data_IF_189202037803
#
_entry.id   IF_189202037803
#
_cell.length_a   1.000
_cell.length_b   1.000
_cell.length_c   1.000
_cell.angle_alpha   90.00
_cell.angle_beta   90.00
_cell.angle_gamma   90.00
#
_symmetry.space_group_name_H-M   'P 1'
#
loop_
_entity.id
_entity.type
_entity.pdbx_description
1 polymer ?
#
# COMPACT_ATOMS: atom_id res chain seq x y z
N UNK A 1 14.24 -5.29 -12.90
CA UNK A 1 12.49 -4.55 -12.28
C UNK A 1 12.22 -5.43 -11.29
N UNK A 2 12.41 -5.32 -10.01
CA UNK A 2 11.80 -5.60 -8.69
C UNK A 2 10.18 -5.70 -9.10
N UNK A 3 10.00 -6.81 -9.05
CA UNK A 3 8.37 -6.84 -9.08
C UNK A 3 7.89 -6.65 -7.43
N UNK A 4 7.15 -5.92 -7.52
CA UNK A 4 6.86 -5.66 -5.37
C UNK A 4 5.19 -5.88 -5.44
N UNK A 5 4.66 -6.80 -6.21
CA UNK A 5 3.03 -7.01 -5.89
C UNK A 5 3.22 -7.75 -4.41
N UNK A 6 2.36 -7.81 -4.13
CA UNK A 6 2.16 -8.76 -2.49
C UNK A 6 2.53 -10.43 -2.98
N UNK A 7 3.43 -10.66 -2.02
CA UNK A 7 3.76 -12.12 -2.49
C UNK A 7 4.75 -12.37 -3.23
N UNK A 8 5.48 -11.64 -3.82
CA UNK A 8 6.94 -11.29 -4.51
C UNK A 8 7.97 -10.43 -3.63
N UNK A 9 9.01 -10.87 -3.49
CA UNK A 9 10.58 -10.47 -3.06
C UNK A 9 9.67 -10.92 -1.73
N UNK A 10 9.70 -11.67 -1.32
CA UNK A 10 9.31 -12.22 0.23
C UNK A 10 10.54 -11.80 0.80
N UNK A 11 11.59 -12.46 0.76
CA UNK A 11 13.28 -12.29 1.00
C UNK A 11 13.77 -10.27 1.41
N UNK A 12 12.87 -9.62 0.65
CA UNK A 12 13.23 -7.91 0.60
C UNK A 12 12.13 -7.69 1.37
N UNK A 13 11.08 -8.03 1.58
CA UNK A 13 9.53 -7.38 2.43
C UNK A 13 9.81 -7.89 3.82
N UNK A 14 10.33 -9.09 4.10
CA UNK A 14 10.99 -9.72 5.52
C UNK A 14 12.22 -8.70 6.17
N UNK A 15 12.41 -8.06 5.53
CA UNK A 15 13.75 -7.43 6.12
C UNK A 15 13.59 -5.89 6.57
N UNK A 16 12.42 -4.96 5.97
CA UNK A 16 11.94 -3.52 6.07
C UNK A 16 10.65 -3.41 5.94
N UNK A 17 9.86 -3.65 7.06
CA UNK A 17 8.78 -3.15 7.48
C UNK A 17 8.11 -2.33 6.77
N UNK A 18 8.43 -0.68 6.46
CA UNK A 18 7.94 0.21 5.26
C UNK A 18 8.21 -0.25 4.44
N UNK A 19 8.72 -0.82 3.81
CA UNK A 19 8.73 -1.35 2.55
C UNK A 19 7.69 -2.52 1.58
N UNK A 20 7.57 -3.40 2.85
CA UNK A 20 5.80 -4.34 2.65
C UNK A 20 4.78 -3.42 2.80
N UNK A 21 4.73 -2.43 4.46
CA UNK A 21 4.08 -1.47 4.01
C UNK A 21 3.59 -0.65 2.62
N UNK A 22 4.81 0.18 2.68
CA UNK A 22 4.39 0.22 0.86
C UNK A 22 3.84 -0.05 -0.12
N UNK A 23 4.37 -1.19 -0.51
CA UNK A 23 3.86 -2.41 -1.38
C UNK A 23 2.14 -2.77 -1.26
N UNK A 24 2.07 -3.26 0.43
CA UNK A 24 0.40 -3.08 0.43
C UNK A 24 -0.03 -1.94 0.00
N UNK A 25 0.10 -0.99 0.34
CA UNK A 25 -0.70 0.31 0.51
C UNK A 25 -0.47 0.51 -1.44
N UNK A 26 0.32 0.48 -2.26
CA UNK A 26 0.41 0.71 -3.74
C UNK A 26 -1.08 -0.71 -4.28
N UNK A 27 -0.78 -1.76 -3.57
CA UNK A 27 -1.25 -3.15 -3.78
C UNK A 27 -2.92 -2.50 -4.35
N UNK A 28 -3.35 -1.87 -2.77
CA UNK A 28 -4.65 -1.53 -2.62
C UNK A 28 -5.07 -0.85 -3.50
N UNK A 29 -4.20 0.61 -3.66
CA UNK A 29 -4.58 1.63 -4.51
C UNK A 29 -4.97 0.94 -6.04
N UNK A 30 -4.10 -0.08 -6.54
CA UNK A 30 -4.09 -1.15 -7.80
C UNK A 30 -5.55 -1.31 -7.98
N UNK A 31 -6.01 -2.39 -7.11
CA UNK A 31 -7.09 -3.25 -6.47
C UNK A 31 -8.94 -2.30 -6.71
N UNK A 32 -8.56 -0.86 -6.14
CA UNK A 32 -9.59 -0.11 -5.83
C UNK A 32 -9.90 0.91 -7.11
N UNK A 33 -8.32 1.25 -7.84
CA UNK A 33 -8.10 2.09 -8.95
C UNK A 33 -8.95 1.01 -10.42
N UNK A 34 -9.34 -0.17 -10.00
CA UNK A 34 -9.59 -1.40 -11.12
C UNK A 34 -10.93 -1.00 -11.24
N UNK A 35 -11.74 -0.45 -9.94
CA UNK A 35 -13.11 -0.68 -9.63
C UNK A 35 -13.88 1.04 -9.49
N UNK A 36 -12.95 1.55 -9.56
CA UNK A 36 -13.28 3.37 -9.53
C UNK A 36 -12.27 3.94 -9.45
N UNK A 37 -12.84 5.51 -9.66
CA UNK A 37 -11.92 6.82 -10.42
C UNK A 37 -10.64 6.65 -9.14
N UNK A 38 -9.45 6.75 -9.65
CA UNK A 38 -8.24 6.91 -8.77
C UNK A 38 -8.55 8.03 -7.89
N UNK A 39 -8.96 8.89 -7.61
CA UNK A 39 -9.01 10.03 -6.39
C UNK A 39 -9.90 9.50 -5.54
N UNK A 40 -10.74 8.53 -5.82
CA UNK A 40 -12.32 7.78 -4.54
C UNK A 40 -10.55 6.40 -4.35
N UNK A 41 -10.12 5.81 -5.14
CA UNK A 41 -9.37 4.53 -4.93
C UNK A 41 -8.07 4.67 -4.03
N UNK A 42 -7.76 5.88 -4.26
CA UNK A 42 -6.33 6.74 -3.10
C UNK A 42 -6.97 6.51 -1.80
N UNK A 43 -7.74 7.86 -1.75
CA UNK A 43 -8.54 8.05 -0.62
C UNK A 43 -8.83 6.75 0.62
N UNK A 44 -9.68 6.05 -0.34
CA UNK A 44 -9.98 4.80 0.51
C UNK A 44 -8.84 3.77 0.97
N UNK A 45 -7.76 3.33 0.03
CA UNK A 45 -6.58 3.06 0.76
C UNK A 45 -6.00 3.82 1.45
N UNK A 46 -5.82 5.20 1.72
CA UNK A 46 -5.05 5.56 2.67
C UNK A 46 -5.88 5.52 3.88
N UNK A 47 -7.24 5.38 4.07
CA UNK A 47 -8.30 5.71 4.99
C UNK A 47 -8.09 3.86 6.05
N UNK A 48 -8.00 3.08 4.77
CA UNK A 48 -7.79 1.63 5.45
C UNK A 48 -6.44 1.37 5.81
N UNK A 49 -5.29 2.21 5.24
CA UNK A 49 -3.90 1.55 5.75
C UNK A 49 -3.41 2.20 6.81
N UNK A 50 -4.12 3.50 7.20
CA UNK A 50 -4.05 4.37 8.57
C UNK A 50 -4.45 3.30 10.01
N UNK A 51 -6.00 3.01 9.14
CA UNK A 51 -6.53 2.33 10.30
C UNK A 51 -5.99 0.73 10.84
N UNK A 52 -5.69 -0.02 10.00
CA UNK A 52 -4.98 -1.23 9.82
C UNK A 52 -3.02 -1.04 9.84
N UNK A 53 -2.54 0.17 10.33
CA UNK A 53 -0.99 0.86 11.00
C UNK A 53 -0.41 0.22 9.47
N UNK A 54 -0.53 0.06 8.76
CA UNK A 54 -0.07 -0.19 7.54
C UNK A 54 0.38 1.81 6.99
N UNK A 55 1.88 2.02 6.74
CA UNK A 55 2.56 3.09 5.97
C UNK A 55 2.23 4.12 6.75
N UNK A 56 1.10 4.43 8.44
CA UNK A 56 0.76 5.04 8.91
C UNK A 56 1.51 6.69 9.34
N UNK A 57 2.88 6.24 9.48
CA UNK A 57 3.35 7.37 9.66
C UNK A 57 3.94 8.34 8.79
N UNK A 58 4.23 8.18 7.30
CA UNK A 58 3.83 8.37 6.19
C UNK A 58 2.50 9.01 5.80
N UNK A 59 1.15 7.91 5.50
CA UNK A 59 0.29 8.79 5.26
C UNK A 59 -0.73 9.95 6.04
N UNK A 60 -0.60 10.08 7.49
CA UNK A 60 -1.05 10.48 8.28
C UNK A 60 -0.28 12.48 7.78
N UNK A 61 0.59 12.77 7.16
CA UNK A 61 1.24 13.57 6.75
C UNK A 61 0.69 14.32 5.73
N UNK A 62 -0.55 13.74 4.53
CA UNK A 62 -1.35 14.33 3.64
C UNK A 62 -2.70 14.47 4.08
#
# INVERSE_FOLDING_TARGET
MLNINKGHNRKLMETCRTLEDYAEYTFRVREYAAEMPLDTAVEQAITECISEGILTDFLRKN
#
